data_IF_395118848384
#
_entry.id   IF_395118848384
#
_cell.length_a   1.000
_cell.length_b   1.000
_cell.length_c   1.000
_cell.angle_alpha   90.00
_cell.angle_beta   90.00
_cell.angle_gamma   90.00
#
_symmetry.space_group_name_H-M   'P 1'
#
loop_
_entity.id
_entity.type
_entity.pdbx_description
1 polymer ?
#
# COMPACT_ATOMS: atom_id res chain seq x y z
N UNK A 1 20.48 -31.79 25.41
CA UNK A 1 22.14 -31.21 25.28
C UNK A 1 21.56 -29.78 24.12
N UNK A 2 21.18 -28.75 24.83
CA UNK A 2 20.36 -27.53 24.22
C UNK A 2 22.29 -26.66 24.03
N UNK A 3 22.28 -26.16 22.70
CA UNK A 3 23.44 -25.47 22.53
C UNK A 3 23.17 -24.10 23.23
N UNK A 4 23.97 -23.56 24.29
CA UNK A 4 24.02 -22.13 24.55
C UNK A 4 24.00 -20.95 23.52
N UNK A 5 22.70 -20.01 23.03
CA UNK A 5 22.50 -19.38 22.14
C UNK A 5 23.99 -18.36 21.55
N UNK A 6 24.68 -18.76 22.73
CA UNK A 6 26.23 -17.79 22.63
C UNK A 6 27.04 -18.15 21.49
N UNK A 7 26.94 -19.53 21.80
CA UNK A 7 27.88 -20.44 20.40
C UNK A 7 26.95 -20.37 19.38
N UNK A 8 25.85 -19.96 19.21
CA UNK A 8 25.03 -19.93 17.28
C UNK A 8 25.72 -18.73 17.18
N UNK A 9 25.33 -17.16 18.05
CA UNK A 9 25.68 -16.36 17.50
C UNK A 9 27.51 -15.99 17.23
N UNK A 10 28.16 -16.33 18.07
CA UNK A 10 29.36 -16.42 17.77
C UNK A 10 29.71 -16.86 16.53
N UNK A 11 29.29 -18.41 15.91
CA UNK A 11 29.70 -18.97 14.56
C UNK A 11 29.27 -18.19 13.55
N UNK A 12 28.32 -17.29 13.37
CA UNK A 12 27.56 -16.46 12.44
C UNK A 12 28.25 -15.38 12.52
N UNK A 13 28.53 -14.93 13.61
CA UNK A 13 29.64 -13.90 13.34
C UNK A 13 31.18 -13.93 13.09
N UNK A 14 31.16 -15.25 12.92
CA UNK A 14 32.77 -15.52 12.32
C UNK A 14 32.62 -16.02 10.96
N UNK A 15 31.45 -16.68 10.32
CA UNK A 15 30.51 -16.81 9.37
C UNK A 15 30.78 -15.63 8.64
N UNK A 16 30.64 -14.12 8.93
CA UNK A 16 30.05 -13.03 8.25
C UNK A 16 31.80 -12.35 8.10
N UNK A 17 32.45 -12.70 9.31
CA UNK A 17 33.94 -11.78 9.40
C UNK A 17 34.93 -12.39 8.30
N UNK A 18 34.56 -14.07 7.86
CA UNK A 18 35.62 -14.92 7.36
C UNK A 18 35.36 -14.35 5.51
N UNK A 19 33.75 -14.15 5.36
CA UNK A 19 33.55 -14.10 4.19
C UNK A 19 32.85 -12.54 3.77
N UNK A 20 33.31 -11.53 4.55
CA UNK A 20 33.37 -10.13 4.38
C UNK A 20 34.73 -9.97 3.58
N UNK A 21 34.41 -9.33 2.59
CA UNK A 21 35.71 -8.82 1.21
C UNK A 21 35.11 -7.01 1.48
N UNK A 22 36.28 -6.75 2.33
CA UNK A 22 36.67 -5.11 2.22
C UNK A 22 36.75 -4.47 0.94
N UNK A 23 35.72 -4.00 0.54
CA UNK A 23 35.94 -2.68 -0.55
C UNK A 23 34.62 -2.96 -1.52
N UNK A 24 33.96 -4.21 -1.43
CA UNK A 24 32.77 -4.47 -2.64
C UNK A 24 31.41 -4.21 -2.18
N UNK A 25 31.82 -3.06 -1.43
CA UNK A 25 30.32 -2.15 -0.54
C UNK A 25 31.31 -1.07 -1.25
N UNK A 26 31.50 0.12 -2.51
CA UNK A 26 31.22 1.10 -2.63
C UNK A 26 30.52 1.73 -3.04
N UNK A 27 29.25 2.65 -1.84
CA UNK A 27 27.73 2.97 -2.36
C UNK A 27 28.48 4.11 -2.97
N UNK A 28 29.51 4.77 -3.36
CA UNK A 28 29.77 6.33 -4.02
C UNK A 28 29.50 5.47 -5.73
N UNK A 29 30.47 4.26 -5.65
CA UNK A 29 30.47 3.82 -7.07
C UNK A 29 29.20 3.30 -7.45
N UNK A 30 28.58 2.89 -6.91
CA UNK A 30 27.11 2.28 -7.30
C UNK A 30 26.09 3.69 -7.47
N UNK A 31 26.12 4.43 -6.59
CA UNK A 31 25.29 5.90 -7.15
C UNK A 31 25.65 6.72 -8.46
N UNK A 32 26.83 6.50 -8.58
CA UNK A 32 27.44 7.31 -10.16
C UNK A 32 26.89 6.39 -10.91
N UNK A 33 26.34 4.82 -11.24
CA UNK A 33 25.80 4.15 -12.45
C UNK A 33 24.38 4.60 -12.31
N UNK A 34 23.49 5.07 -11.55
CA UNK A 34 22.46 5.35 -11.56
C UNK A 34 22.13 6.72 -11.94
N UNK A 35 21.92 6.80 -13.67
CA UNK A 35 21.68 8.25 -14.37
C UNK A 35 19.96 8.43 -13.91
N UNK A 36 19.64 9.57 -13.63
CA UNK A 36 18.19 9.75 -13.48
C UNK A 36 17.74 9.41 -14.63
N UNK A 37 16.24 8.75 -14.70
CA UNK A 37 15.26 8.35 -15.77
C UNK A 37 15.01 9.69 -16.64
N UNK A 38 15.29 10.08 -17.98
CA UNK A 38 15.16 11.22 -18.81
C UNK A 38 13.40 11.42 -19.07
N UNK A 39 13.09 12.14 -17.92
CA UNK A 39 11.30 12.56 -17.82
C UNK A 39 11.61 13.22 -19.11
N UNK A 40 10.40 12.39 -19.66
CA UNK A 40 9.78 13.06 -20.69
C UNK A 40 8.75 13.61 -20.30
N UNK A 41 8.72 14.95 -20.83
CA UNK A 41 7.90 16.37 -20.50
C UNK A 41 6.38 16.40 -20.87
N UNK A 42 5.62 16.49 -20.12
CA UNK A 42 4.26 15.62 -20.27
C UNK A 42 3.46 16.74 -21.31
N UNK A 43 3.84 17.67 -22.17
CA UNK A 43 3.13 18.13 -22.82
C UNK A 43 3.08 17.84 -24.16
N UNK A 44 3.82 16.50 -24.64
CA UNK A 44 3.28 15.91 -25.54
C UNK A 44 2.19 15.01 -25.45
N UNK A 45 1.54 14.85 -24.66
CA UNK A 45 0.07 14.59 -23.85
C UNK A 45 -1.31 14.96 -24.64
N UNK A 46 -1.30 16.43 -24.66
CA UNK A 46 -2.02 17.12 -25.46
C UNK A 46 -3.10 16.56 -26.43
N UNK A 47 -2.35 16.61 -27.32
CA UNK A 47 -3.00 16.53 -28.95
C UNK A 47 -3.78 15.31 -28.91
N UNK A 48 -3.82 14.42 -28.18
CA UNK A 48 -4.85 13.22 -27.95
C UNK A 48 -6.78 13.41 -27.56
N UNK A 49 -6.33 13.93 -26.34
CA UNK A 49 -7.63 14.82 -25.67
C UNK A 49 -8.72 15.57 -26.33
N UNK A 50 -8.66 16.26 -27.55
CA UNK A 50 -9.70 17.42 -27.97
C UNK A 50 -10.26 16.55 -28.79
N UNK A 51 -9.68 15.33 -29.02
CA UNK A 51 -10.82 14.41 -30.58
C UNK A 51 -12.07 14.01 -29.68
N UNK A 52 -11.68 13.39 -28.34
CA UNK A 52 -12.37 12.73 -27.71
C UNK A 52 -13.97 13.71 -26.93
N UNK A 53 -13.29 15.03 -27.18
CA UNK A 53 -14.39 15.96 -26.30
C UNK A 53 -15.51 16.30 -27.64
N UNK A 54 -14.59 16.40 -28.70
CA UNK A 54 -15.57 16.92 -30.33
C UNK A 54 -16.32 15.25 -30.12
N UNK A 55 -16.10 14.44 -29.61
CA UNK A 55 -17.07 13.19 -30.62
C UNK A 55 -18.18 13.15 -29.54
N UNK A 56 -17.86 13.19 -28.54
CA UNK A 56 -19.00 12.96 -27.17
C UNK A 56 -20.21 14.21 -27.75
N UNK A 57 -19.87 15.59 -28.31
CA UNK A 57 -20.53 16.59 -27.86
C UNK A 57 -21.75 16.38 -29.25
N UNK A 58 -20.49 15.95 -30.41
CA UNK A 58 -21.57 15.77 -31.78
C UNK A 58 -22.63 14.38 -31.60
N UNK A 59 -21.67 13.76 -30.77
CA UNK A 59 -23.05 12.49 -30.12
C UNK A 59 -24.01 13.00 -29.59
N UNK A 60 -24.11 13.67 -28.36
CA UNK A 60 -25.17 13.52 -27.98
C UNK A 60 -25.97 14.97 -28.35
N UNK A 61 -25.49 15.66 -29.29
CA UNK A 61 -26.48 16.38 -30.42
C UNK A 61 -27.55 15.63 -31.40
N UNK A 62 -26.79 14.63 -31.86
CA UNK A 62 -27.10 13.66 -32.87
C UNK A 62 -28.45 12.72 -31.93
N UNK A 63 -28.39 12.65 -30.86
CA UNK A 63 -28.71 11.67 -30.04
C UNK A 63 -30.46 12.66 -29.06
N UNK A 64 -29.97 13.99 -29.28
CA UNK A 64 -31.04 14.68 -28.54
C UNK A 64 -32.16 14.81 -29.89
N UNK A 65 -31.61 15.44 -31.38
CA UNK A 65 -32.70 15.12 -32.58
C UNK A 65 -33.40 14.19 -32.69
N UNK A 66 -32.97 12.72 -33.01
CA UNK A 66 -33.52 11.69 -33.56
C UNK A 66 -33.93 11.14 -32.40
N UNK A 67 -34.17 11.12 -30.72
CA UNK A 67 -34.96 10.41 -29.90
C UNK A 67 -34.61 8.71 -29.77
N UNK A 68 -33.56 8.42 -29.77
CA UNK A 68 -33.14 6.52 -29.23
C UNK A 68 -32.10 7.18 -28.31
N UNK A 69 -32.71 7.08 -26.76
CA UNK A 69 -31.83 6.22 -26.01
C UNK A 69 -33.07 6.61 -24.69
N UNK A 70 -34.11 5.89 -24.06
CA UNK A 70 -34.45 5.62 -22.52
C UNK A 70 -34.03 4.08 -22.73
N UNK A 71 -33.80 3.76 -21.30
CA UNK A 71 -34.03 2.93 -20.25
C UNK A 71 -33.66 3.25 -19.00
N UNK A 72 -34.43 3.46 -18.23
CA UNK A 72 -34.58 3.83 -16.57
C UNK A 72 -35.55 2.58 -16.15
N UNK A 73 -35.45 1.68 -16.17
CA UNK A 73 -36.18 0.72 -15.06
C UNK A 73 -35.55 0.16 -14.00
N UNK A 74 -36.01 0.15 -13.00
CA UNK A 74 -35.99 -0.70 -11.67
C UNK A 74 -36.91 -1.20 -11.12
N UNK A 75 -37.52 -2.42 -10.20
CA UNK A 75 -36.66 -2.73 -9.47
C UNK A 75 -36.62 -4.72 -8.80
N UNK A 76 -35.73 -5.39 -8.04
CA UNK A 76 -35.90 -6.41 -7.47
C UNK A 76 -36.25 -7.82 -7.47
N UNK A 77 -35.06 -8.73 -7.55
CA UNK A 77 -35.42 -9.88 -6.96
C UNK A 77 -34.89 -11.50 -7.39
N UNK A 78 -33.74 -12.22 -6.79
CA UNK A 78 -33.76 -13.43 -7.28
C UNK A 78 -33.62 -14.25 -8.33
N UNK A 79 -32.31 -14.83 -8.64
CA UNK A 79 -31.64 -16.33 -8.75
C UNK A 79 -29.98 -15.92 -8.64
N UNK A 80 -29.59 -16.57 -7.07
CA UNK A 80 -28.19 -17.32 -6.97
C UNK A 80 -27.55 -18.86 -7.07
N UNK A 81 -26.77 -18.99 -8.11
CA UNK A 81 -25.55 -19.45 -7.22
C UNK A 81 -23.70 -18.79 -7.64
N UNK A 82 -23.13 -18.92 -6.68
CA UNK A 82 -21.85 -18.90 -6.51
C UNK A 82 -20.95 -18.72 -7.90
N UNK A 83 -19.25 -18.10 -7.90
CA UNK A 83 -18.48 -17.82 -6.61
C UNK A 83 -17.47 -16.43 -7.25
N UNK A 84 -16.39 -16.03 -6.16
CA UNK A 84 -16.09 -14.60 -6.26
C UNK A 84 -16.42 -13.56 -6.50
N UNK A 85 -16.70 -12.84 -5.63
CA UNK A 85 -16.57 -11.38 -5.47
C UNK A 85 -14.91 -10.64 -5.84
N UNK A 86 -14.54 -10.45 -6.51
CA UNK A 86 -12.94 -9.57 -6.54
C UNK A 86 -13.22 -8.47 -6.07
N UNK A 87 -13.26 -7.86 -4.56
CA UNK A 87 -13.10 -7.29 -4.35
C UNK A 87 -12.32 -6.29 -4.52
N UNK A 88 -11.88 -5.61 -5.73
CA UNK A 88 -10.55 -5.01 -5.80
C UNK A 88 -10.74 -3.57 -4.82
N UNK A 89 -10.10 -4.02 -3.51
CA UNK A 89 -10.13 -3.35 -2.70
C UNK A 89 -9.01 -2.13 -2.89
N UNK A 90 -9.00 -1.04 -3.42
CA UNK A 90 -7.87 -0.11 -3.58
C UNK A 90 -6.91 -0.21 -2.16
N UNK A 91 -6.00 -0.95 -2.47
CA UNK A 91 -4.53 -1.11 -1.76
C UNK A 91 -3.82 0.38 -1.50
N UNK A 92 -4.34 0.79 -0.44
CA UNK A 92 -3.65 1.92 -0.31
C UNK A 92 -2.16 1.86 0.72
N UNK A 93 -1.12 1.95 -0.11
CA UNK A 93 0.48 2.63 0.58
C UNK A 93 0.40 3.60 1.77
N UNK A 94 1.12 2.73 3.00
CA UNK A 94 0.79 3.91 4.35
C UNK A 94 2.40 3.83 3.94
N UNK A 95 2.81 5.40 4.95
CA UNK A 95 4.37 5.66 5.18
C UNK A 95 4.14 6.56 6.07
N UNK A 96 4.81 6.00 7.43
CA UNK A 96 4.65 6.95 8.47
C UNK A 96 6.66 7.02 8.83
N UNK A 97 6.91 8.05 8.90
CA UNK A 97 8.04 8.42 9.28
C UNK A 97 7.62 9.27 10.88
N UNK A 98 8.94 8.44 11.83
CA UNK A 98 8.71 8.98 12.85
C UNK A 98 7.20 8.80 13.80
N UNK A 99 6.42 8.39 13.11
CA UNK A 99 5.07 8.69 13.54
C UNK A 99 4.58 8.24 15.15
N UNK A 100 3.90 8.89 15.94
CA UNK A 100 3.61 8.28 17.29
C UNK A 100 2.50 7.55 17.08
N UNK A 101 2.55 6.45 18.01
CA UNK A 101 1.89 4.82 17.68
C UNK A 101 0.21 5.61 17.98
N UNK A 102 -0.18 6.54 18.76
CA UNK A 102 -1.85 6.81 18.22
C UNK A 102 -2.27 7.48 17.48
N UNK A 103 -1.42 7.93 16.12
CA UNK A 103 -1.87 8.58 15.16
C UNK A 103 -1.56 7.84 14.31
N UNK A 104 -0.51 7.04 14.36
CA UNK A 104 -0.90 5.84 13.24
C UNK A 104 -2.18 4.49 13.68
N UNK A 105 -2.81 4.07 14.51
CA UNK A 105 -3.80 3.20 15.02
C UNK A 105 -5.11 4.30 14.73
N UNK A 106 -5.02 5.38 14.90
CA UNK A 106 -6.20 6.63 14.37
C UNK A 106 -6.20 6.31 13.01
N UNK A 107 -5.24 6.64 12.03
CA UNK A 107 -5.03 6.34 10.66
C UNK A 107 -5.53 5.02 10.02
N UNK A 108 -4.66 3.88 11.09
CA UNK A 108 -5.38 2.53 10.44
C UNK A 108 -7.00 2.93 10.43
N UNK A 109 -7.18 2.78 11.71
CA UNK A 109 -8.47 2.72 12.28
C UNK A 109 -9.34 3.61 11.56
N UNK A 110 -9.50 4.44 11.13
CA UNK A 110 -10.00 5.79 9.92
C UNK A 110 -10.07 5.06 8.71
N UNK A 111 -9.33 3.99 8.30
CA UNK A 111 -9.15 3.32 6.87
C UNK A 111 -9.96 2.29 6.95
N UNK A 112 -9.76 1.15 7.99
CA UNK A 112 -10.40 0.35 8.00
C UNK A 112 -12.30 0.33 8.76
N UNK A 113 -11.95 1.07 8.86
CA UNK A 113 -13.18 1.18 10.06
C UNK A 113 -13.10 0.71 10.73
N UNK A 114 -12.19 0.75 12.18
CA UNK A 114 -12.10 -0.01 13.54
C UNK A 114 -11.38 1.03 14.54
N UNK A 115 -11.67 0.43 15.35
CA UNK A 115 -11.10 1.41 16.79
C UNK A 115 -9.90 0.61 17.41
N UNK A 116 -8.91 0.89 17.34
CA UNK A 116 -7.70 0.35 17.81
C UNK A 116 -6.89 1.33 18.38
N UNK A 117 -6.63 0.56 20.07
CA UNK A 117 -6.16 0.91 21.02
C UNK A 117 -4.65 0.16 21.41
N UNK A 118 -3.77 0.65 22.00
CA UNK A 118 -2.57 0.19 22.62
C UNK A 118 -2.82 0.34 24.03
N UNK A 119 -1.52 -0.58 24.11
CA UNK A 119 -1.29 -0.16 25.89
C UNK A 119 -0.03 0.40 25.96
N UNK A 120 0.69 0.84 25.27
CA UNK A 120 1.67 1.73 25.25
C UNK A 120 1.91 2.55 24.14
N UNK A 121 1.84 4.29 24.54
CA UNK A 121 1.46 5.33 23.82
C UNK A 121 3.09 6.29 23.21
N UNK A 122 4.04 5.67 23.99
CA UNK A 122 5.18 6.41 24.07
C UNK A 122 6.50 6.10 22.45
N UNK A 123 5.49 5.26 22.00
CA UNK A 123 6.23 4.54 20.78
C UNK A 123 6.18 5.51 19.23
N UNK A 124 6.71 5.24 18.68
CA UNK A 124 7.12 5.63 17.67
C UNK A 124 7.15 4.74 16.56
N UNK A 125 6.79 4.75 15.28
CA UNK A 125 7.01 4.35 13.58
C UNK A 125 7.21 4.45 12.99
N UNK A 126 8.20 3.96 12.48
CA UNK A 126 8.68 4.14 11.06
C UNK A 126 9.15 3.25 10.08
N UNK A 127 7.57 3.13 9.09
CA UNK A 127 7.43 2.01 8.05
C UNK A 127 6.58 1.94 6.87
N UNK A 128 7.08 1.48 6.27
CA UNK A 128 6.33 1.65 4.94
C UNK A 128 5.36 0.37 4.40
N UNK A 129 4.05 0.46 4.52
CA UNK A 129 3.73 -1.11 3.84
C UNK A 129 2.14 -0.94 3.04
N UNK A 130 1.54 -1.78 2.30
CA UNK A 130 0.90 -1.46 1.64
C UNK A 130 -0.89 -2.41 2.85
N UNK A 131 -2.06 -1.68 3.04
CA UNK A 131 -3.19 -1.89 3.23
C UNK A 131 -4.11 -3.25 2.96
N UNK A 132 -3.39 -4.20 2.88
CA UNK A 132 -3.88 -5.86 1.83
C UNK A 132 -4.46 -6.26 3.00
N UNK A 133 -3.95 -6.14 4.50
CA UNK A 133 -4.46 -7.09 5.57
C UNK A 133 -4.09 -6.21 6.91
N UNK A 134 -4.94 -6.38 7.78
CA UNK A 134 -5.15 -5.52 8.84
C UNK A 134 -4.45 -6.16 10.13
N UNK A 135 -4.66 -7.38 9.87
CA UNK A 135 -4.34 -8.58 10.89
C UNK A 135 -3.00 -8.34 10.68
N UNK A 136 -2.30 -8.72 10.15
CA UNK A 136 -0.91 -8.89 9.70
C UNK A 136 0.08 -7.52 10.13
N UNK A 137 -0.45 -6.15 9.87
CA UNK A 137 0.17 -4.92 9.91
C UNK A 137 -0.11 -5.02 11.19
N UNK A 138 -1.27 -4.98 11.94
CA UNK A 138 -1.36 -5.36 13.31
C UNK A 138 -0.13 -5.87 13.94
N UNK A 139 0.35 -7.36 13.53
CA UNK A 139 0.81 -8.15 14.33
C UNK A 139 2.48 -8.08 14.35
N UNK A 140 2.53 -7.39 13.01
CA UNK A 140 4.14 -6.57 12.67
C UNK A 140 4.48 -5.47 13.61
N UNK A 141 3.18 -4.73 14.14
CA UNK A 141 3.47 -3.11 14.74
C UNK A 141 3.49 -3.98 16.29
N UNK A 142 2.95 -4.90 16.75
CA UNK A 142 2.93 -5.81 18.29
C UNK A 142 4.59 -6.40 18.04
N UNK A 143 4.80 -6.70 17.37
CA UNK A 143 6.16 -7.67 17.77
C UNK A 143 7.00 -6.63 16.94
N UNK A 144 7.44 -5.55 16.76
CA UNK A 144 8.69 -4.42 16.49
C UNK A 144 8.65 -3.44 17.61
N UNK A 145 7.31 -3.40 18.31
CA UNK A 145 7.29 -1.95 19.44
C UNK A 145 7.34 -2.96 20.49
N UNK A 146 6.67 -4.05 20.94
CA UNK A 146 6.71 -4.49 21.84
C UNK A 146 5.17 -4.20 23.07
N UNK A 147 4.55 -3.76 22.12
CA UNK A 147 2.84 -3.52 22.50
C UNK A 147 1.63 -4.28 22.30
N UNK A 148 1.04 -3.99 22.73
CA UNK A 148 -0.38 -5.02 22.55
C UNK A 148 -1.40 -3.77 22.28
N UNK A 149 -1.89 -4.44 20.67
CA UNK A 149 -3.08 -3.64 20.27
C UNK A 149 -4.72 -4.28 20.31
N UNK A 150 -5.50 -3.78 20.90
CA UNK A 150 -7.02 -4.29 21.08
C UNK A 150 -7.66 -3.53 19.81
N UNK A 151 -8.49 -4.68 18.89
CA UNK A 151 -9.50 -3.97 17.95
C UNK A 151 -10.64 -4.23 18.25
N UNK A 152 -11.22 -3.18 17.83
CA UNK A 152 -13.31 -3.45 18.47
C UNK A 152 -13.62 -2.46 17.72
N UNK A 153 -14.62 -2.91 17.07
CA UNK A 153 -15.68 -2.90 15.58
C UNK A 153 -16.29 -1.30 16.36
N UNK A 154 -16.51 -0.47 15.33
CA UNK A 154 -17.20 0.80 15.53
C UNK A 154 -18.62 0.64 15.47
#
# INVERSE_FOLDING_TARGET
MSKPMKEIKDKSLEFVLHHYQTGKFDTQKALRKVSPAKVIPLWRKVAVAASFTLLLLAGAYAAYTTGFFSQTEDPINSEQPATTTTIVQTSKHFHFDNTPLPEVLKTLGDHYQVTLTADKTDKHLTADFDSDNLEQTIEMIEHVLEVKITVSKK
#
